data_IF_595142232453
#
_entry.id   IF_595142232453
#
_cell.length_a   1.000
_cell.length_b   1.000
_cell.length_c   1.000
_cell.angle_alpha   90.00
_cell.angle_beta   90.00
_cell.angle_gamma   90.00
#
_symmetry.space_group_name_H-M   'P 1'
#
loop_
_entity.id
_entity.type
_entity.pdbx_description
1 polymer ?
#
# COMPACT_ATOMS: atom_id res chain seq x y z
N UNK A 1 7.36 -1.83 -1.92
CA UNK A 1 6.75 -1.91 -3.49
C UNK A 1 7.04 -2.54 -4.47
N UNK A 2 8.55 -2.76 -4.60
CA UNK A 2 9.43 -3.36 -5.56
C UNK A 2 9.32 -2.62 -6.95
N UNK A 3 9.34 -0.70 -6.52
CA UNK A 3 8.88 0.10 -7.64
C UNK A 3 9.87 0.25 -8.60
N UNK A 4 11.17 -0.05 -8.32
CA UNK A 4 12.38 0.09 -9.39
C UNK A 4 11.97 -1.37 -10.68
N UNK A 5 11.56 -2.06 -9.77
CA UNK A 5 11.52 -3.27 -11.09
C UNK A 5 10.17 -2.80 -12.06
N UNK A 6 9.32 -2.25 -11.34
CA UNK A 6 8.22 -1.81 -12.65
C UNK A 6 7.90 -1.02 -13.49
N UNK A 7 7.70 -1.47 -14.99
CA UNK A 7 8.21 -0.63 -16.24
C UNK A 7 6.89 0.57 -15.97
N UNK A 8 7.45 1.57 -15.60
CA UNK A 8 5.68 2.50 -15.92
C UNK A 8 6.02 3.25 -17.10
N UNK A 9 5.45 3.35 -18.62
CA UNK A 9 5.83 3.79 -19.62
C UNK A 9 4.84 5.14 -20.30
N UNK A 10 3.86 5.27 -19.24
CA UNK A 10 2.98 6.14 -19.77
C UNK A 10 2.77 7.18 -19.08
N UNK A 11 3.50 8.26 -19.53
CA UNK A 11 3.03 9.88 -18.92
C UNK A 11 3.57 10.20 -17.14
N UNK A 12 2.88 10.44 -16.61
CA UNK A 12 2.95 10.65 -15.23
C UNK A 12 2.96 9.58 -14.82
N UNK A 13 2.63 8.30 -14.89
CA UNK A 13 2.32 6.81 -14.08
C UNK A 13 3.95 6.89 -13.07
N UNK A 14 5.24 7.11 -13.34
CA UNK A 14 5.74 6.93 -12.35
C UNK A 14 5.39 7.76 -11.00
N UNK A 15 5.13 9.40 -10.84
CA UNK A 15 5.04 9.96 -10.48
C UNK A 15 3.93 10.16 -9.14
N UNK A 16 2.42 9.48 -9.96
CA UNK A 16 1.62 8.97 -9.90
C UNK A 16 1.71 7.71 -8.54
N UNK A 17 2.27 6.78 -9.48
CA UNK A 17 2.70 5.65 -8.72
C UNK A 17 3.55 5.56 -7.42
N UNK A 18 4.36 6.40 -7.57
CA UNK A 18 5.27 7.39 -6.32
C UNK A 18 4.42 7.72 -5.31
N UNK A 19 3.11 8.33 -5.44
CA UNK A 19 2.54 8.68 -4.94
C UNK A 19 1.48 8.06 -4.09
N UNK A 20 0.46 7.13 -4.75
CA UNK A 20 0.01 6.07 -4.53
C UNK A 20 0.82 5.34 -3.26
N UNK A 21 2.33 5.16 -3.85
CA UNK A 21 2.79 4.01 -2.79
C UNK A 21 3.16 4.70 -1.84
N UNK A 22 3.65 5.97 -1.50
CA UNK A 22 3.98 6.97 0.11
C UNK A 22 2.41 6.91 0.63
N UNK A 23 1.33 7.22 -0.01
CA UNK A 23 0.12 6.96 0.64
C UNK A 23 -0.03 5.79 1.54
N UNK A 24 0.08 4.77 0.67
CA UNK A 24 -0.17 3.21 1.29
C UNK A 24 0.88 2.78 2.36
N UNK A 25 2.13 3.40 2.09
CA UNK A 25 3.18 3.35 3.33
C UNK A 25 2.87 3.84 4.57
N UNK A 26 2.36 5.46 4.49
CA UNK A 26 1.90 6.02 5.89
C UNK A 26 0.56 5.39 6.35
N UNK A 27 -0.65 4.76 5.73
CA UNK A 27 -1.34 4.06 5.97
C UNK A 27 -0.98 2.80 6.79
N UNK A 28 -0.26 2.05 6.00
CA UNK A 28 0.06 0.78 6.70
C UNK A 28 1.25 0.55 8.05
N UNK A 29 1.72 1.93 7.99
CA UNK A 29 2.85 2.44 9.03
C UNK A 29 2.16 2.80 9.67
N UNK A 30 1.14 3.58 9.80
CA UNK A 30 -0.01 4.29 11.19
C UNK A 30 -1.04 3.27 11.56
N UNK A 31 -1.39 2.19 10.77
CA UNK A 31 -2.37 1.14 11.59
C UNK A 31 -1.59 0.26 12.54
N UNK A 32 -2.44 0.32 13.22
CA UNK A 32 -1.59 -0.33 14.95
C UNK A 32 -2.23 -1.25 15.29
N UNK A 33 -3.19 -2.11 14.52
CA UNK A 33 -3.94 -3.29 15.52
C UNK A 33 -3.68 -4.73 15.05
N UNK A 34 -2.92 -4.76 13.91
CA UNK A 34 -1.45 -5.95 13.50
C UNK A 34 -0.32 -5.66 14.24
N UNK A 35 -0.04 -6.67 15.27
CA UNK A 35 1.92 -6.39 15.25
C UNK A 35 2.64 -7.23 14.41
N UNK A 36 2.52 -6.86 13.13
CA UNK A 36 3.31 -7.21 12.24
C UNK A 36 3.89 -6.80 11.46
N UNK A 37 4.83 -6.63 10.61
CA UNK A 37 5.82 -5.76 9.20
C UNK A 37 5.05 -5.37 8.48
N UNK A 38 5.10 -4.26 7.72
CA UNK A 38 4.64 -3.40 6.67
C UNK A 38 4.26 -4.45 5.94
N UNK A 39 4.66 -5.57 5.44
CA UNK A 39 5.10 -6.88 4.29
C UNK A 39 3.63 -7.64 4.39
N UNK A 40 3.44 -7.81 5.94
CA UNK A 40 2.40 -8.95 6.43
C UNK A 40 1.21 -7.92 6.44
N UNK A 41 1.11 -6.50 6.59
CA UNK A 41 0.01 -5.73 6.61
C UNK A 41 -0.38 -5.58 5.43
N UNK A 42 0.31 -5.18 4.48
CA UNK A 42 0.03 -5.32 3.26
C UNK A 42 -0.51 -6.56 2.36
N UNK A 43 0.10 -7.74 2.95
CA UNK A 43 -0.79 -8.90 2.35
C UNK A 43 -1.61 -9.54 3.06
N UNK A 44 -2.38 -9.12 4.25
CA UNK A 44 -2.95 -9.16 4.87
C UNK A 44 -4.51 -8.38 4.14
N UNK A 45 -3.94 -6.97 4.17
CA UNK A 45 -5.13 -6.03 2.78
C UNK A 45 -5.12 -6.74 1.63
N UNK A 46 -4.36 -7.34 1.24
CA UNK A 46 -4.47 -8.13 -0.02
C UNK A 46 -5.73 -9.14 -0.11
N UNK A 47 -5.57 -10.11 0.65
CA UNK A 47 -6.41 -11.35 1.15
C UNK A 47 -7.72 -11.13 1.71
N UNK A 48 -8.40 -9.73 3.02
CA UNK A 48 -9.20 -9.49 3.71
C UNK A 48 -9.61 -8.17 3.35
N UNK A 49 -10.95 -8.21 2.69
CA UNK A 49 -11.51 -6.85 2.67
C UNK A 49 -11.87 -5.84 3.58
N UNK A 50 -12.35 -6.68 4.87
CA UNK A 50 -12.82 -5.75 5.82
C UNK A 50 -11.60 -5.47 6.22
N UNK A 51 -10.64 -5.73 6.27
CA UNK A 51 -9.12 -5.24 6.78
C UNK A 51 -8.63 -4.09 5.78
N UNK A 52 -8.84 -4.10 4.65
CA UNK A 52 -8.51 -3.22 3.57
C UNK A 52 -9.63 -1.80 3.87
N UNK A 53 -10.56 -2.31 3.72
CA UNK A 53 -12.02 -1.32 4.22
C UNK A 53 -11.77 -0.63 5.41
N UNK A 54 -10.85 -0.81 6.48
CA UNK A 54 -11.03 -0.68 7.72
C UNK A 54 -9.44 -0.01 7.78
N UNK A 55 -8.14 -0.34 6.67
CA UNK A 55 -7.34 0.80 6.61
C UNK A 55 -6.87 1.96 5.57
N UNK A 56 -8.36 1.84 4.88
CA UNK A 56 -8.70 2.48 3.89
C UNK A 56 -9.85 3.58 4.25
N UNK A 57 -10.38 3.64 5.25
CA UNK A 57 -11.46 4.32 6.04
C UNK A 57 -12.66 4.62 5.34
N UNK A 58 -13.09 3.23 4.57
CA UNK A 58 -14.31 3.22 3.72
C UNK A 58 -15.27 2.08 4.26
#
# INVERSE_FOLDING_TARGET
FSEDQSRKRADNAAQNFSVLTKIALNLLKNEKTLKVGVRGKRLKAGWDNRYLEKLINL
#
